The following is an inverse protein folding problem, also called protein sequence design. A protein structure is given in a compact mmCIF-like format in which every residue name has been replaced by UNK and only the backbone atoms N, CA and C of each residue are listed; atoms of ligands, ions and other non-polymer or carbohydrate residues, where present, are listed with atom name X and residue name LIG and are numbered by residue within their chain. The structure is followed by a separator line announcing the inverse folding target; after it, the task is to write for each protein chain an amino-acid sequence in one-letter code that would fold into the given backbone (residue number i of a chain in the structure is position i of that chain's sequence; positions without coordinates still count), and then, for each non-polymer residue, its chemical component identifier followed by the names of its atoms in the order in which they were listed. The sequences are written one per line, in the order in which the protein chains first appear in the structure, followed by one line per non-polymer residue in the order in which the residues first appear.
data_IF_440335859578
#
_entry.id   IF_440335859578
#
_cell.length_a   1.000
_cell.length_b   1.000
_cell.length_c   1.000
_cell.angle_alpha   90.00
_cell.angle_beta   90.00
_cell.angle_gamma   90.00
#
_symmetry.space_group_name_H-M   'P 1'
#
loop_
_entity.id
_entity.type
_entity.pdbx_description
1 polymer ?
#
# COMPACT_ATOMS: atom_id res chain seq x y z
N UNK A 1 -16.99 3.49 -4.51
CA UNK A 1 -15.87 4.04 -5.23
C UNK A 1 -15.62 3.71 -6.46
N UNK A 2 -15.69 4.25 -7.77
CA UNK A 2 -15.67 3.96 -9.20
C UNK A 2 -13.92 3.52 -9.50
N UNK A 3 -14.18 2.16 -10.24
CA UNK A 3 -12.71 1.53 -10.38
C UNK A 3 -11.82 2.80 -11.38
N UNK A 4 -10.60 2.89 -10.87
CA UNK A 4 -9.22 3.35 -11.48
C UNK A 4 -8.72 2.78 -12.92
N UNK A 5 -9.20 2.02 -12.94
CA UNK A 5 -9.24 1.47 -14.41
C UNK A 5 -9.71 0.15 -15.02
N UNK A 6 -10.39 -0.01 -16.18
CA UNK A 6 -11.62 -1.42 -16.81
C UNK A 6 -9.84 -1.72 -18.11
N UNK A 7 -9.93 -3.13 -17.42
CA UNK A 7 -8.77 -3.88 -18.29
C UNK A 7 -9.75 -4.81 -19.32
N UNK A 8 -9.14 -4.78 -20.34
CA UNK A 8 -9.19 -5.70 -21.23
C UNK A 8 -9.51 -7.50 -21.08
N UNK A 9 -10.46 -7.89 -21.33
CA UNK A 9 -11.10 -9.44 -21.03
C UNK A 9 -11.99 -9.84 -22.10
N UNK A 10 -12.56 -11.10 -21.64
CA UNK A 10 -13.46 -11.68 -23.40
C UNK A 10 -14.94 -11.07 -22.60
N UNK A 11 -15.27 -11.26 -23.67
CA UNK A 11 -16.65 -10.69 -24.19
C UNK A 11 -18.13 -11.21 -23.33
N UNK A 12 -18.45 -10.13 -22.19
CA UNK A 12 -19.51 -11.09 -20.98
C UNK A 12 -19.25 -10.63 -19.68
N UNK A 13 -17.52 -10.46 -19.64
CA UNK A 13 -17.09 -10.00 -18.43
C UNK A 13 -17.04 -8.70 -18.16
N UNK A 14 -16.79 -7.99 -16.73
CA UNK A 14 -16.62 -7.06 -16.43
C UNK A 14 -14.94 -6.45 -15.79
N UNK A 15 -14.04 -6.52 -16.09
CA UNK A 15 -12.51 -6.20 -15.45
C UNK A 15 -11.98 -4.84 -15.05
N UNK A 16 -12.57 -4.94 -13.57
CA UNK A 16 -11.98 -3.56 -13.15
C UNK A 16 -11.56 -3.54 -11.98
N UNK A 17 -10.06 -2.87 -12.30
CA UNK A 17 -8.98 -2.60 -11.21
C UNK A 17 -9.02 -1.41 -10.58
N UNK A 18 -9.02 -1.14 -8.94
CA UNK A 18 -8.75 -0.34 -8.21
C UNK A 18 -7.35 -0.41 -7.39
N UNK A 19 -7.18 0.78 -6.68
CA UNK A 19 -5.95 1.04 -5.58
C UNK A 19 -6.57 1.40 -4.56
N UNK A 20 -5.88 1.21 -3.64
CA UNK A 20 -6.31 1.84 -1.76
C UNK A 20 -5.11 2.33 -1.07
N UNK A 21 -5.12 3.08 -0.39
CA UNK A 21 -3.76 3.09 0.46
C UNK A 21 -4.08 1.60 1.47
N UNK A 22 -2.42 1.55 1.53
CA UNK A 22 -2.32 0.44 2.43
C UNK A 22 -2.60 0.83 4.33
N UNK A 23 -2.80 0.35 5.26
CA UNK A 23 -2.20 0.54 6.28
C UNK A 23 -1.30 1.58 6.67
N UNK A 24 -1.17 2.72 7.94
CA UNK A 24 -0.23 3.47 7.81
C UNK A 24 0.73 3.36 7.78
N UNK A 25 1.61 4.01 6.83
CA UNK A 25 3.40 3.79 6.77
C UNK A 25 4.21 4.95 8.06
N UNK A 26 4.64 3.89 8.76
CA UNK A 26 5.69 5.10 9.93
C UNK A 26 7.09 5.36 9.19
N UNK A 27 6.84 6.79 9.31
CA UNK A 27 8.23 7.33 8.33
C UNK A 27 9.27 7.82 10.08
N UNK A 28 9.58 6.93 10.15
CA UNK A 28 10.82 6.86 11.57
C UNK A 28 12.53 7.44 10.89
N UNK A 29 12.45 8.04 9.77
CA UNK A 29 13.85 8.53 9.28
C UNK A 29 15.02 9.14 10.15
N UNK A 30 15.88 9.17 10.73
CA UNK A 30 16.65 9.79 11.31
C UNK A 30 16.25 11.43 11.71
N UNK A 31 15.30 11.69 12.87
CA UNK A 31 15.15 13.13 12.80
C UNK A 31 14.05 13.66 12.17
N UNK A 32 13.98 14.67 12.43
CA UNK A 32 12.37 15.93 11.71
C UNK A 32 12.58 15.79 10.45
N UNK A 33 13.96 15.69 9.77
CA UNK A 33 13.29 16.19 8.38
C UNK A 33 13.52 15.24 7.56
N UNK A 34 14.11 14.23 8.18
CA UNK A 34 13.97 12.56 7.66
C UNK A 34 12.40 11.73 7.60
N UNK A 35 12.04 12.12 8.50
CA UNK A 35 10.43 11.93 9.14
C UNK A 35 9.61 12.42 7.76
N UNK A 36 9.94 14.15 7.86
CA UNK A 36 9.24 14.86 6.71
C UNK A 36 9.09 14.46 5.53
N UNK A 37 10.14 14.49 4.80
CA UNK A 37 10.36 13.95 3.56
C UNK A 37 10.12 12.53 3.16
N UNK A 38 9.97 11.46 3.70
CA UNK A 38 9.53 10.05 3.76
C UNK A 38 8.51 10.54 3.84
N UNK A 39 7.59 11.14 4.79
CA UNK A 39 5.81 11.62 4.62
C UNK A 39 5.62 11.95 3.29
N UNK A 40 6.37 13.04 3.05
CA UNK A 40 6.25 13.84 1.34
C UNK A 40 6.07 12.78 0.19
N UNK A 41 6.78 11.40 0.20
CA UNK A 41 7.45 10.25 -0.45
C UNK A 41 5.95 9.43 -0.66
N UNK A 42 5.63 8.97 1.01
CA UNK A 42 4.50 8.41 1.17
C UNK A 42 2.94 8.79 0.40
N UNK A 43 2.85 10.14 0.95
CA UNK A 43 1.77 10.98 0.39
C UNK A 43 1.55 11.32 -1.04
N UNK A 44 2.56 11.49 -1.80
CA UNK A 44 2.66 11.62 -3.21
C UNK A 44 2.26 10.19 -4.07
N UNK A 45 2.47 8.85 -3.47
CA UNK A 45 2.05 8.14 -3.85
C UNK A 45 0.82 7.12 -3.85
N UNK A 46 0.18 8.40 -2.91
CA UNK A 46 -1.52 8.15 -2.34
C UNK A 46 -1.63 7.46 -1.10
N UNK A 47 -0.25 7.37 -0.25
CA UNK A 47 -0.40 6.42 0.85
C UNK A 47 -0.37 7.19 2.22
N UNK A 48 -0.87 6.89 3.42
CA UNK A 48 -1.06 7.23 4.47
C UNK A 48 0.18 7.33 5.36
N UNK A 49 0.74 8.58 5.71
CA UNK A 49 1.91 8.62 6.40
C UNK A 49 1.70 8.84 7.61
N UNK A 50 2.40 8.11 8.67
CA UNK A 50 2.59 8.91 10.31
C UNK A 50 3.77 8.89 10.68
N UNK A 51 4.37 10.23 11.10
CA UNK A 51 5.56 11.08 11.01
C UNK A 51 5.94 10.77 12.36
N UNK A 52 6.95 10.05 12.91
CA UNK A 52 7.40 10.10 14.15
C UNK A 52 8.00 11.28 14.20
N UNK A 53 7.79 11.89 16.10
CA UNK A 53 8.40 12.92 16.81
C UNK A 53 9.62 13.14 17.17
N UNK A 54 10.11 11.63 17.50
CA UNK A 54 11.15 11.64 17.94
C UNK A 54 11.74 10.27 17.35
N UNK A 55 12.80 9.63 18.11
CA UNK A 55 13.56 8.42 17.70
C UNK A 55 12.22 7.46 18.33
N UNK A 56 12.22 6.42 17.25
CA UNK A 56 11.62 5.06 17.54
C UNK A 56 12.40 3.67 17.63
N UNK A 57 12.06 3.43 19.12
CA UNK A 57 13.14 2.26 19.85
C UNK A 57 12.47 1.09 19.04
N UNK A 58 13.22 0.53 18.46
CA UNK A 58 13.01 -0.77 17.48
C UNK A 58 11.76 -1.93 18.33
N UNK A 59 12.04 -2.08 19.91
CA UNK A 59 10.76 -2.60 20.47
C UNK A 59 9.44 -1.88 20.30
N UNK A 60 9.32 -0.76 19.93
CA UNK A 60 7.96 0.01 19.94
C UNK A 60 7.38 -0.52 18.43
N UNK A 61 8.31 -1.16 17.34
CA UNK A 61 7.94 -1.16 16.29
C UNK A 61 7.10 -3.15 16.93
N UNK A 62 7.44 -4.03 17.33
CA UNK A 62 6.62 -5.08 17.89
C UNK A 62 4.88 -4.96 17.97
N UNK A 63 4.64 -3.73 19.03
CA UNK A 63 3.25 -3.59 19.27
C UNK A 63 2.08 -2.54 18.72
N UNK A 64 2.74 -1.86 17.91
CA UNK A 64 2.26 -0.91 16.82
C UNK A 64 1.62 -1.91 16.50
N UNK A 65 0.23 -1.12 16.34
CA UNK A 65 -0.98 -1.94 15.68
C UNK A 65 -1.25 -1.61 14.07
N UNK A 66 -1.46 -2.04 13.22
CA UNK A 66 -2.19 -1.43 11.47
C UNK A 66 -0.71 -0.67 10.73
N UNK A 67 0.09 -1.22 10.92
CA UNK A 67 1.85 -0.87 10.79
C UNK A 67 1.27 -1.40 8.82
N UNK A 68 1.49 -0.36 7.98
CA UNK A 68 1.86 -1.07 6.56
C UNK A 68 2.93 -1.23 5.95
N UNK A 69 3.97 -0.39 6.34
CA UNK A 69 5.40 -0.76 6.64
C UNK A 69 5.98 0.64 7.51
N UNK A 70 7.34 0.40 7.45
CA UNK A 70 8.32 1.67 8.36
C UNK A 70 9.42 1.94 7.06
N UNK A 71 9.52 2.93 7.27
CA UNK A 71 10.80 4.01 6.32
C UNK A 71 11.75 4.15 7.24
N UNK A 72 13.00 3.80 6.65
CA UNK A 72 14.51 4.31 7.74
C UNK A 72 15.03 4.95 7.10
N UNK A 73 15.69 5.61 6.92
CA UNK A 73 16.85 6.59 6.21
C UNK A 73 17.75 6.55 7.23
N UNK A 74 17.97 6.13 7.92
CA UNK A 74 19.33 6.07 8.47
C UNK A 74 20.69 5.41 8.52
N UNK A 75 21.10 4.45 9.36
CA UNK A 75 22.66 3.77 9.97
C UNK A 75 21.75 2.48 9.25
N UNK A 76 23.09 1.55 8.89
CA UNK A 76 22.37 0.02 8.78
C UNK A 76 22.34 -0.46 10.24
N UNK A 77 22.85 -0.33 11.58
CA UNK A 77 23.02 -1.23 12.48
C UNK A 77 21.18 -0.93 13.02
N UNK A 78 20.84 0.30 13.32
CA UNK A 78 19.56 0.59 13.44
C UNK A 78 18.58 -0.46 12.28
N UNK A 79 18.82 0.24 11.20
CA UNK A 79 17.81 -0.43 10.23
C UNK A 79 17.46 -2.09 10.40
N UNK A 80 18.70 -2.38 10.98
CA UNK A 80 18.87 -4.33 11.13
C UNK A 80 17.95 -4.31 12.49
N UNK A 81 18.18 -3.65 13.71
CA UNK A 81 17.51 -3.61 15.09
C UNK A 81 15.57 -3.39 14.09
N UNK A 82 15.37 -2.44 13.37
CA UNK A 82 14.06 -2.60 13.09
C UNK A 82 13.28 -3.76 12.23
N UNK A 83 14.00 -4.17 11.39
CA UNK A 83 14.18 -5.18 10.61
C UNK A 83 13.45 -6.58 11.62
N UNK A 84 14.91 -6.97 12.38
CA UNK A 84 14.07 -8.04 13.60
C UNK A 84 13.05 -7.64 14.33
N UNK A 85 12.79 -6.72 14.55
CA UNK A 85 11.62 -6.08 15.45
C UNK A 85 10.37 -6.33 14.77
N UNK A 86 10.20 -5.82 13.50
CA UNK A 86 9.52 -6.15 12.59
C UNK A 86 9.18 -7.47 12.13
N UNK A 87 9.74 -8.14 12.10
CA UNK A 87 9.92 -9.89 11.75
C UNK A 87 9.71 -10.97 13.45
N UNK A 88 9.41 -9.94 14.58
CA UNK A 88 8.98 -10.28 15.13
C UNK A 88 8.02 -10.37 15.57
N UNK A 89 6.83 -9.40 15.38
CA UNK A 89 5.26 -9.41 14.55
C UNK A 89 4.79 -10.37 14.64
N UNK A 90 3.40 -10.68 15.26
CA UNK A 90 2.52 -11.50 14.74
C UNK A 90 1.54 -10.73 13.79
N UNK A 91 0.66 -11.52 12.66
CA UNK A 91 -0.01 -11.35 12.18
C UNK A 91 0.92 -10.93 10.30
N UNK A 92 0.09 -9.75 9.69
CA UNK A 92 0.91 -9.61 8.35
C UNK A 92 2.09 -9.19 8.51
N UNK A 93 3.11 -9.63 7.26
CA UNK A 93 4.24 -8.79 7.30
C UNK A 93 4.14 -7.57 6.86
N UNK A 94 5.50 -6.97 7.84
CA UNK A 94 5.18 -5.43 7.54
C UNK A 94 6.66 -5.44 7.32
N UNK A 95 6.69 -4.83 6.00
CA UNK A 95 8.19 -4.58 4.91
C UNK A 95 9.06 -2.78 6.33
N UNK A 96 10.48 -3.45 6.02
CA UNK A 96 11.73 -2.01 6.39
C UNK A 96 11.79 -2.12 5.13
N UNK A 97 11.77 -0.34 5.04
CA UNK A 97 11.88 0.51 3.52
C UNK A 97 12.97 1.25 3.84
N UNK A 98 14.35 0.90 3.39
CA UNK A 98 15.13 1.62 3.54
C UNK A 98 16.06 2.76 2.18
N UNK A 99 14.77 2.58 0.90
CA UNK A 99 15.07 2.98 0.19
C UNK A 99 13.57 4.40 -0.63
N UNK A 100 13.86 5.05 -1.53
CA UNK A 100 12.67 5.55 -1.87
C UNK A 100 11.63 4.44 -1.99
N UNK A 101 9.84 5.07 -1.62
CA UNK A 101 9.19 3.84 -1.35
C UNK A 101 8.49 4.18 -2.77
N UNK A 102 8.17 2.97 -3.22
CA UNK A 102 7.22 2.92 -4.76
C UNK A 102 5.69 2.78 -4.20
N UNK A 103 4.94 2.64 -5.25
CA UNK A 103 2.98 2.79 -5.21
C UNK A 103 3.40 1.13 -4.88
N UNK A 104 3.74 0.03 -4.72
CA UNK A 104 3.33 -1.38 -4.42
C UNK A 104 3.65 -1.14 -2.74
N UNK A 105 4.78 -0.21 -2.37
CA UNK A 105 4.90 -0.33 -0.84
C UNK A 105 3.92 -0.02 0.34
N UNK A 106 3.09 1.57 -1.03
CA UNK A 106 2.22 1.98 0.18
C UNK A 106 0.53 2.04 -0.46
N UNK A 107 0.03 0.94 -1.82
CA UNK A 107 -0.80 0.95 -2.00
C UNK A 107 -1.24 -0.55 -2.36
N UNK A 108 -2.60 -0.77 -1.78
CA UNK A 108 -2.88 -2.52 -2.47
C UNK A 108 -3.91 -2.50 -3.48
N UNK A 109 -3.69 -3.49 -4.41
CA UNK A 109 -4.42 -3.22 -5.58
C UNK A 109 -5.71 -4.22 -5.51
N UNK A 110 -6.90 -4.07 -5.77
CA UNK A 110 -8.03 -5.03 -6.14
C UNK A 110 -8.40 -4.46 -7.37
N UNK A 111 -8.53 -6.07 -7.98
CA UNK A 111 -9.54 -6.36 -9.10
C UNK A 111 -10.73 -7.73 -8.67
N UNK A 112 -11.75 -6.82 -9.55
CA UNK A 112 -13.03 -7.52 -9.93
C UNK A 112 -13.10 -7.76 -11.06
N UNK A 113 -13.78 -8.94 -11.13
CA UNK A 113 -14.07 -9.60 -12.27
C UNK A 113 -15.40 -9.80 -11.98
N UNK A 114 -16.79 -9.33 -12.78
CA UNK A 114 -17.90 -8.98 -13.10
C UNK A 114 -18.60 -10.10 -13.93
N UNK A 115 -19.05 -11.24 -13.78
CA UNK A 115 -19.49 -11.80 -15.13
C UNK A 115 -21.06 -10.86 -15.37
N UNK A 116 -21.34 -10.57 -16.49
CA UNK A 116 -22.20 -9.84 -17.02
C UNK A 116 -23.42 -10.50 -17.95
N UNK A 117 -22.89 -11.48 -17.85
CA UNK A 117 -23.87 -12.75 -18.35
C UNK A 117 -24.81 -13.71 -17.74
N UNK A 118 -24.31 -13.38 -16.01
CA UNK A 118 -24.60 -14.61 -15.33
C UNK A 118 -26.63 -14.27 -15.04
N UNK A 119 -27.07 -12.87 -15.68
CA UNK A 119 -28.60 -12.82 -15.44
C UNK A 119 -29.61 -13.59 -16.98
N UNK A 120 -28.78 -14.51 -18.40
CA UNK A 120 -29.08 -14.49 -18.97
C UNK A 120 -29.23 -14.19 -20.73
N UNK A 121 -28.32 -12.74 -20.73
CA UNK A 121 -28.43 -12.43 -22.26
C UNK A 121 -27.14 -10.42 -22.13
N UNK A 122 -26.16 -10.88 -22.68
CA UNK A 122 -25.55 -9.94 -22.68
C UNK A 122 -25.93 -8.61 -23.07
N UNK A 123 -25.96 -7.65 -22.08
CA UNK A 123 -26.63 -6.34 -22.58
C UNK A 123 -26.22 -5.32 -23.40
N UNK A 124 -24.32 -5.64 -23.26
CA UNK A 124 -23.81 -5.13 -24.71
C UNK A 124 -23.74 -5.80 -25.94
N UNK A 125 -24.69 -7.18 -25.54
CA UNK A 125 -24.47 -7.46 -27.71
C UNK A 125 -26.47 -6.81 -27.76
N UNK A 126 -27.09 -6.96 -27.18
CA UNK A 126 -28.10 -6.05 -27.67
C UNK A 126 -28.50 -4.69 -27.72
N UNK A 127 -27.13 -3.81 -28.01
CA UNK A 127 -27.04 -2.57 -28.51
C UNK A 127 -26.39 -2.75 -29.94
N UNK A 128 -27.06 -3.44 -30.89
CA UNK A 128 -26.63 -3.19 -32.33
C UNK A 128 -25.63 -1.99 -32.65
N UNK A 129 -24.64 -2.01 -32.64
CA UNK A 129 -23.74 -0.91 -33.14
C UNK A 129 -24.01 -0.41 -34.60
N UNK A 130 -24.14 0.81 -34.94
CA UNK A 130 -24.82 1.03 -36.39
C UNK A 130 -23.74 2.33 -36.24
#
# INVERSE_FOLDING_TARGET
QSPDSFLPGPTGELNARSTFAKPPILCAGPGKKAAETQAKAVTALGGVAVKATGQIRAEHLTDLTRLGAVIWWGDGPTARMFDLALAARAGPIVALITGQPDSAHVLFEQHVCIDTTAAGGNAALLRGDS
#
